data_IF_527177426864
#
_entry.id   IF_527177426864
#
_cell.length_a   1.000
_cell.length_b   1.000
_cell.length_c   1.000
_cell.angle_alpha   90.00
_cell.angle_beta   90.00
_cell.angle_gamma   90.00
#
_symmetry.space_group_name_H-M   'P 1'
#
loop_
_entity.id
_entity.type
_entity.pdbx_description
1 polymer ?
#
# COMPACT_ATOMS: atom_id res chain seq x y z
N UNK A 1 17.80 -3.24 -4.30
CA UNK A 1 17.48 -1.67 -5.09
C UNK A 1 17.30 -0.32 -3.94
N UNK A 2 16.72 -0.82 -2.46
CA UNK A 2 16.16 0.11 -1.74
C UNK A 2 18.28 0.86 -1.50
N UNK A 3 19.19 0.25 -1.15
CA UNK A 3 20.42 0.48 -1.03
C UNK A 3 20.98 1.14 -2.36
N UNK A 4 20.69 0.96 -3.05
CA UNK A 4 21.09 1.66 -5.04
C UNK A 4 20.56 3.16 -4.67
N UNK A 5 19.49 3.13 -4.41
CA UNK A 5 18.82 4.44 -4.08
C UNK A 5 19.66 5.75 -3.61
N UNK A 6 19.72 6.76 -4.16
CA UNK A 6 20.66 8.01 -4.09
C UNK A 6 19.13 9.72 -3.43
N UNK A 7 18.17 9.27 -4.03
CA UNK A 7 17.27 10.49 -4.19
C UNK A 7 16.86 10.72 -2.33
N UNK A 8 16.45 12.14 -2.83
CA UNK A 8 15.45 12.10 -1.26
C UNK A 8 14.29 11.04 -1.12
N UNK A 9 13.83 11.17 -2.27
CA UNK A 9 12.66 10.54 -2.02
C UNK A 9 12.37 9.23 -2.47
N UNK A 10 12.15 8.32 -1.81
CA UNK A 10 11.75 6.05 -3.05
C UNK A 10 10.52 6.01 -2.92
N UNK A 11 9.83 5.68 -4.14
CA UNK A 11 8.85 5.38 -5.21
C UNK A 11 9.11 3.64 -5.23
N UNK A 12 8.28 3.04 -4.22
CA UNK A 12 7.83 1.86 -4.55
C UNK A 12 6.71 1.28 -5.41
N UNK A 13 7.10 1.03 -6.64
CA UNK A 13 5.68 0.45 -7.28
C UNK A 13 5.71 -1.12 -8.03
N UNK A 14 4.93 -1.61 -8.54
CA UNK A 14 4.79 -3.10 -9.35
C UNK A 14 5.18 -2.60 -10.69
N UNK A 15 6.05 -3.74 -11.06
CA UNK A 15 6.51 -3.79 -12.32
C UNK A 15 5.66 -4.42 -13.36
N UNK A 16 4.60 -4.80 -13.15
CA UNK A 16 3.67 -5.45 -13.65
C UNK A 16 2.50 -4.36 -14.62
N UNK A 17 2.71 -3.40 -14.74
CA UNK A 17 2.21 -2.43 -15.06
C UNK A 17 0.47 -2.12 -15.19
N UNK A 18 0.11 -2.66 -13.67
CA UNK A 18 -0.71 -2.16 -12.92
C UNK A 18 -0.92 -0.90 -12.29
N UNK A 19 0.78 -0.88 -12.24
CA UNK A 19 0.62 0.83 -11.84
C UNK A 19 0.98 1.51 -12.74
N UNK A 20 0.44 2.80 -12.91
CA UNK A 20 1.14 3.88 -13.77
C UNK A 20 1.72 5.22 -13.67
N UNK A 21 3.02 5.49 -13.95
CA UNK A 21 3.98 6.16 -13.49
C UNK A 21 2.87 7.47 -13.49
N UNK A 22 2.27 7.72 -14.16
CA UNK A 22 1.72 9.30 -14.32
C UNK A 22 0.78 9.54 -13.06
N UNK A 23 0.68 8.94 -11.78
CA UNK A 23 0.83 9.24 -11.14
C UNK A 23 1.38 10.02 -9.97
N UNK A 24 2.69 9.74 -10.10
CA UNK A 24 4.00 10.05 -9.58
C UNK A 24 4.21 11.42 -9.21
N UNK A 25 3.83 12.33 -10.50
CA UNK A 25 3.40 13.51 -9.55
C UNK A 25 2.53 14.25 -9.04
N UNK A 26 1.60 13.42 -9.13
CA UNK A 26 0.95 13.77 -7.81
C UNK A 26 1.03 13.51 -6.91
N UNK A 27 1.60 12.14 -6.36
CA UNK A 27 2.42 12.01 -4.97
C UNK A 27 3.23 12.72 -4.56
N UNK A 28 3.88 13.62 -5.32
CA UNK A 28 5.01 14.44 -5.12
C UNK A 28 4.71 15.62 -4.61
N UNK A 29 3.50 16.22 -5.96
CA UNK A 29 2.85 17.50 -5.14
C UNK A 29 1.95 17.63 -3.80
N UNK A 30 1.50 15.96 -3.86
CA UNK A 30 0.82 15.82 -2.67
C UNK A 30 1.88 16.16 -1.19
N UNK A 31 2.93 15.02 -1.04
CA UNK A 31 4.29 15.26 -0.56
C UNK A 31 4.81 16.59 -0.11
N UNK A 32 4.86 17.47 -0.85
CA UNK A 32 5.50 19.18 -0.62
C UNK A 32 4.77 19.54 -0.20
N UNK A 33 3.17 19.63 -0.46
CA UNK A 33 2.26 20.34 0.17
C UNK A 33 1.61 20.23 1.53
N UNK A 34 1.84 18.87 1.74
CA UNK A 34 1.52 18.07 3.04
C UNK A 34 2.91 17.80 3.94
N UNK A 35 3.93 17.93 3.57
CA UNK A 35 5.29 17.51 4.17
C UNK A 35 4.83 15.84 5.27
N UNK A 36 3.88 15.44 4.21
CA UNK A 36 3.80 13.90 4.54
C UNK A 36 4.88 12.97 4.12
N UNK A 37 5.58 11.98 5.21
CA UNK A 37 6.08 10.99 5.82
C UNK A 37 6.05 10.05 4.59
N UNK A 38 4.81 9.84 4.09
CA UNK A 38 4.71 8.46 3.48
C UNK A 38 3.23 9.39 2.24
N UNK A 39 3.33 8.78 1.32
CA UNK A 39 2.39 9.13 0.15
C UNK A 39 2.00 7.55 -0.24
N UNK A 40 0.91 7.31 0.45
CA UNK A 40 -0.12 6.48 -0.45
C UNK A 40 -0.84 6.81 -1.72
N UNK A 41 -0.26 5.71 -2.97
CA UNK A 41 -1.92 5.41 -3.93
C UNK A 41 -2.78 4.63 -3.73
N UNK A 42 -4.12 4.64 -3.30
CA UNK A 42 -4.83 4.20 -2.88
C UNK A 42 -5.90 4.12 -4.14
N UNK A 43 -6.47 2.72 -4.54
CA UNK A 43 -7.61 2.14 -4.82
C UNK A 43 -9.04 2.51 -4.81
N UNK A 44 -8.98 2.77 -2.96
CA UNK A 44 -10.63 2.97 -2.66
C UNK A 44 -10.99 4.28 -1.95
N UNK A 45 -10.36 5.47 -2.26
CA UNK A 45 -10.79 6.59 -2.15
C UNK A 45 -12.33 7.25 -2.27
N UNK A 46 -13.35 6.18 -3.13
CA UNK A 46 -13.87 6.31 -3.68
C UNK A 46 -13.63 6.86 -5.05
N UNK A 47 -15.40 6.20 -6.05
CA UNK A 47 -15.78 7.28 -7.14
C UNK A 47 -15.49 8.39 -7.84
N UNK A 48 -15.69 9.41 -6.86
CA UNK A 48 -15.36 10.59 -7.16
C UNK A 48 -14.06 11.03 -7.41
N UNK A 49 -13.24 10.12 -6.80
CA UNK A 49 -11.68 10.90 -6.98
C UNK A 49 -11.27 10.52 -8.28
N UNK A 50 -11.82 9.64 -9.20
CA UNK A 50 -11.47 8.14 -10.38
C UNK A 50 -10.61 7.11 -9.37
N UNK A 51 -10.36 7.08 -8.16
CA UNK A 51 -9.86 5.74 -7.85
C UNK A 51 -10.56 4.18 -7.98
N UNK A 52 -9.69 3.55 -8.83
CA UNK A 52 -10.62 2.19 -8.66
C UNK A 52 -9.57 1.30 -9.51
N UNK A 53 -10.42 0.10 -9.32
CA UNK A 53 -9.59 -1.47 -10.17
C UNK A 53 -10.26 -1.89 -11.08
N UNK A 54 -9.57 -1.75 -12.15
CA UNK A 54 -9.53 -1.93 -13.29
C UNK A 54 -9.60 -3.22 -13.91
N UNK A 55 -10.38 -4.11 -14.77
CA UNK A 55 -9.93 -5.45 -15.27
C UNK A 55 -10.68 -6.62 -14.18
N UNK A 56 -10.66 -6.48 -13.06
CA UNK A 56 -10.82 -7.41 -12.28
C UNK A 56 -12.50 -7.77 -11.89
N UNK A 57 -12.95 -9.59 -12.02
CA UNK A 57 -14.17 -9.58 -11.96
C UNK A 57 -14.63 -9.18 -10.13
N UNK A 58 -16.43 -9.51 -10.11
CA UNK A 58 -17.26 -9.13 -9.18
C UNK A 58 -16.71 -9.25 -7.79
N UNK A 59 -16.11 -10.59 -7.57
CA UNK A 59 -15.51 -11.56 -6.93
C UNK A 59 -14.29 -11.59 -6.21
N UNK A 60 -13.40 -10.96 -7.05
CA UNK A 60 -12.25 -10.90 -6.55
C UNK A 60 -12.24 -8.88 -5.83
N UNK A 61 -12.82 -7.82 -6.54
CA UNK A 61 -13.40 -6.91 -6.34
C UNK A 61 -13.95 -7.12 -4.56
N UNK A 62 -14.68 -7.66 -4.32
CA UNK A 62 -15.72 -7.87 -2.99
C UNK A 62 -14.52 -8.57 -1.98
N UNK A 63 -13.63 -9.38 -2.50
CA UNK A 63 -12.69 -10.08 -1.66
C UNK A 63 -11.93 -9.67 -0.95
N UNK A 64 -10.96 -8.35 -2.17
CA UNK A 64 -10.15 -7.12 -1.86
C UNK A 64 -10.53 -6.36 -1.36
N UNK A 65 -11.52 -5.59 -1.40
CA UNK A 65 -12.78 -5.00 -0.70
C UNK A 65 -12.63 -4.86 0.82
N UNK A 66 -13.13 -6.42 0.86
CA UNK A 66 -13.69 -7.43 2.51
C UNK A 66 -12.61 -7.25 3.22
N UNK A 67 -11.46 -7.81 2.79
CA UNK A 67 -10.02 -7.95 3.52
C UNK A 67 -9.44 -6.69 4.15
N UNK A 68 -9.45 -5.42 3.25
CA UNK A 68 -8.80 -3.78 2.82
C UNK A 68 -9.68 -3.57 4.39
N UNK A 69 -10.97 -3.66 4.19
CA UNK A 69 -11.75 -3.10 5.18
C UNK A 69 -11.74 -3.52 6.75
N UNK A 70 -11.23 -4.90 6.69
CA UNK A 70 -11.19 -5.52 7.91
C UNK A 70 -9.68 -5.05 8.30
N UNK A 71 -8.66 -4.89 7.77
CA UNK A 71 -7.31 -4.36 7.86
C UNK A 71 -7.04 -3.43 8.52
N UNK A 72 -8.09 -2.32 7.65
CA UNK A 72 -8.25 -1.03 8.09
C UNK A 72 -9.08 -0.74 9.45
N UNK A 73 -9.95 -1.73 9.49
CA UNK A 73 -10.84 -1.82 11.17
C UNK A 73 -10.01 -2.33 12.21
N UNK A 74 -9.00 -3.67 11.77
CA UNK A 74 -8.23 -4.02 13.07
C UNK A 74 -7.21 -3.15 13.29
N UNK A 75 -6.36 -2.48 12.58
CA UNK A 75 -5.13 -1.96 12.03
C UNK A 75 -5.02 -0.39 12.61
N UNK A 76 -6.12 0.01 11.83
CA UNK A 76 -6.42 1.76 12.26
C UNK A 76 -5.36 2.60 11.32
N UNK A 77 -4.52 1.88 10.09
CA UNK A 77 -3.06 2.27 9.59
C UNK A 77 -3.54 3.69 8.73
N UNK A 78 -4.52 4.52 9.12
CA UNK A 78 -4.83 6.32 8.63
C UNK A 78 -5.03 6.07 7.02
N UNK A 79 -4.90 4.88 6.73
CA UNK A 79 -5.71 4.81 5.13
C UNK A 79 -6.09 3.98 4.82
N UNK A 80 -6.73 4.45 3.62
CA UNK A 80 -7.67 3.38 2.69
C UNK A 80 -7.49 2.15 2.32
N UNK A 81 -6.33 2.59 1.89
CA UNK A 81 -5.74 1.16 0.91
C UNK A 81 -3.99 0.97 1.75
N UNK A 82 -4.79 -0.48 2.75
CA UNK A 82 -3.28 -1.01 3.84
C UNK A 82 -2.37 -2.25 2.37
N UNK A 83 -3.31 -2.40 1.29
CA UNK A 83 -2.68 -3.25 0.64
C UNK A 83 -1.94 -3.18 -0.77
N UNK A 84 -2.27 -2.06 -1.12
CA UNK A 84 -1.25 -1.06 -1.92
C UNK A 84 0.02 -1.32 -1.55
N UNK A 85 1.00 -1.11 -2.70
CA UNK A 85 2.26 -1.69 -2.80
C UNK A 85 2.74 -0.07 -3.82
N UNK A 86 1.85 1.24 -4.12
CA UNK A 86 2.83 2.04 -4.57
C UNK A 86 2.56 2.95 -3.58
N UNK A 87 3.59 3.45 -3.24
CA UNK A 87 3.85 4.76 -2.08
C UNK A 87 5.32 5.35 -2.70
N UNK A 88 5.11 6.87 -2.25
CA UNK A 88 6.36 7.21 -1.89
C UNK A 88 6.85 7.63 -0.14
N UNK A 89 7.88 7.54 0.09
CA UNK A 89 8.76 7.65 1.33
C UNK A 89 9.51 8.69 0.89
N UNK A 90 9.75 9.74 2.07
CA UNK A 90 11.05 10.41 2.45
C UNK A 90 11.85 9.43 2.82
N UNK A 91 13.19 9.14 2.39
CA UNK A 91 14.56 8.33 2.40
C UNK A 91 15.09 7.98 3.84
N UNK A 92 14.96 8.69 5.06
CA UNK A 92 15.16 8.62 6.57
C UNK A 92 13.82 7.48 6.89
N UNK A 93 12.71 7.99 6.28
CA UNK A 93 11.41 6.90 7.01
C UNK A 93 11.73 5.74 6.22
N UNK A 94 11.55 5.21 4.82
CA UNK A 94 11.93 3.77 4.29
C UNK A 94 12.99 3.41 4.82
N UNK A 95 14.13 3.97 5.28
CA UNK A 95 15.43 3.64 6.11
C UNK A 95 14.83 2.95 7.05
N UNK A 96 14.08 3.72 8.05
CA UNK A 96 14.37 3.37 9.46
C UNK A 96 12.91 2.37 9.51
N UNK A 97 11.98 2.14 8.55
CA UNK A 97 10.96 1.59 8.45
C UNK A 97 11.23 -0.13 7.98
N UNK A 98 12.19 -0.16 7.09
CA UNK A 98 12.91 -1.23 6.95
C UNK A 98 13.46 -1.85 7.43
N UNK A 99 14.23 -1.74 8.41
CA UNK A 99 15.03 -2.49 9.25
C UNK A 99 14.14 -3.07 10.53
N UNK A 100 12.57 -2.63 10.57
CA UNK A 100 11.60 -2.98 11.87
C UNK A 100 10.88 -4.20 11.07
N UNK A 101 11.01 -3.98 10.17
CA UNK A 101 9.65 -5.06 8.69
C UNK A 101 10.43 -6.09 8.86
N UNK A 102 9.64 -7.11 9.22
CA UNK A 102 9.68 -8.69 9.07
C UNK A 102 9.48 -9.73 8.75
N UNK A 103 7.74 -9.08 8.02
CA UNK A 103 6.83 -9.94 7.12
C UNK A 103 7.76 -9.50 5.80
N UNK A 104 6.84 -10.38 5.10
CA UNK A 104 7.23 -10.51 3.66
C UNK A 104 5.67 -10.35 2.55
N UNK A 105 5.55 -10.12 1.51
CA UNK A 105 4.44 -10.53 0.37
C UNK A 105 3.39 -9.28 1.05
N UNK A 106 2.21 -10.01 1.21
CA UNK A 106 0.78 -9.21 1.38
C UNK A 106 1.32 -8.22 2.87
N UNK A 107 1.63 -9.52 3.61
CA UNK A 107 2.03 -8.71 5.39
C UNK A 107 2.91 -7.71 5.31
N UNK A 108 3.85 -7.70 4.35
CA UNK A 108 4.40 -6.53 4.67
C UNK A 108 4.04 -5.22 4.34
N UNK A 109 3.07 -5.09 2.80
CA UNK A 109 2.90 -3.84 2.70
C UNK A 109 1.81 -3.37 3.81
N UNK A 110 1.23 -4.24 4.56
CA UNK A 110 0.75 -3.85 5.83
C UNK A 110 1.40 -3.32 7.00
N UNK A 111 2.27 -4.55 7.84
CA UNK A 111 3.19 -3.93 8.75
C UNK A 111 3.90 -3.10 8.52
N UNK A 112 4.16 -2.11 7.30
CA UNK A 112 5.23 -1.03 7.12
C UNK A 112 4.18 0.39 7.47
N UNK A 113 2.94 0.08 7.66
CA UNK A 113 1.69 1.01 7.73
C UNK A 113 1.61 1.37 9.06
N UNK A 114 1.63 -0.01 9.65
CA UNK A 114 1.37 -0.17 11.20
C UNK A 114 2.51 0.56 12.20
N UNK A 115 3.75 0.03 11.27
CA UNK A 115 4.71 0.60 11.77
C UNK A 115 5.08 2.28 12.06
N UNK A 116 4.57 2.71 10.60
CA UNK A 116 4.69 4.51 10.51
C UNK A 116 3.49 5.05 10.98
N UNK A 117 2.38 4.24 11.80
CA UNK A 117 1.95 4.74 12.53
C UNK A 117 2.30 4.85 14.24
N UNK A 118 2.95 3.67 14.68
CA UNK A 118 3.39 3.96 15.63
C UNK A 118 4.33 4.49 15.87
N UNK A 119 5.08 4.51 15.24
CA UNK A 119 6.57 6.24 14.76
C UNK A 119 5.59 7.69 14.88
N UNK A 120 4.43 7.58 14.74
CA UNK A 120 3.96 8.97 13.86
C UNK A 120 4.25 9.88 12.99
N UNK A 121 4.76 8.88 11.92
CA UNK A 121 4.84 9.05 10.52
C UNK A 121 3.77 9.56 10.21
N UNK A 122 3.63 10.90 9.45
CA UNK A 122 2.01 11.60 8.58
C UNK A 122 2.22 10.71 7.20
N UNK A 123 1.02 10.22 7.06
CA UNK A 123 0.36 9.22 5.70
C UNK A 123 -0.27 10.36 5.09
N UNK A 124 -0.78 10.27 3.98
CA UNK A 124 -1.27 11.24 2.86
C UNK A 124 -1.63 10.37 2.18
N UNK A 125 -2.97 10.41 1.03
CA UNK A 125 -3.14 9.55 0.05
C UNK A 125 -3.47 10.20 -0.97
N UNK A 126 -3.09 9.72 -2.26
CA UNK A 126 -3.41 10.24 -3.66
C UNK A 126 -3.94 9.00 -4.41
N UNK A 127 -5.36 9.55 -4.85
CA UNK A 127 -6.35 8.47 -6.02
C UNK A 127 -5.54 8.19 -7.05
N UNK A 128 -5.48 6.65 -7.21
CA UNK A 128 -4.83 5.59 -8.30
C UNK A 128 -5.76 5.11 -9.04
N UNK A 129 -5.35 4.65 -10.26
CA UNK A 129 -5.76 3.80 -11.13
C UNK A 129 -5.23 2.61 -11.11
N UNK A 130 -5.74 0.97 -10.97
CA UNK A 130 -5.10 0.16 -11.03
C UNK A 130 -5.75 -0.65 -12.21
N UNK A 131 -4.85 -1.05 -12.87
CA UNK A 131 -5.04 -1.92 -13.93
C UNK A 131 -4.22 -3.02 -13.43
N UNK A 132 -5.75 -4.45 -14.01
CA UNK A 132 -5.35 -5.36 -14.26
C UNK A 132 -4.13 -6.02 -14.52
N UNK A 133 -3.02 -6.62 -14.05
CA UNK A 133 -2.02 -7.16 -15.22
C UNK A 133 -2.20 -7.43 -16.08
N UNK A 134 -1.23 -7.10 -17.40
CA UNK A 134 -1.25 -7.83 -18.95
C UNK A 134 -0.81 -9.37 -18.97
N UNK A 135 -0.29 -9.71 -18.12
CA UNK A 135 0.50 -11.26 -17.95
C UNK A 135 0.35 -11.41 -16.54
N UNK A 136 0.33 -13.17 -16.40
CA UNK A 136 0.48 -13.94 -15.49
C UNK A 136 -0.48 -14.00 -15.07
N UNK A 137 -0.65 -14.99 -13.82
CA UNK A 137 -2.08 -15.17 -12.84
C UNK A 137 -2.05 -14.59 -11.99
N UNK A 138 -3.63 -14.49 -11.13
CA UNK A 138 -3.58 -13.87 -10.09
C UNK A 138 -3.02 -14.53 -8.96
N UNK A 139 -2.30 -14.27 -7.81
CA UNK A 139 -1.78 -15.05 -6.82
C UNK A 139 -2.93 -15.21 -5.73
N UNK A 140 -4.33 -14.11 -5.89
CA UNK A 140 -5.23 -14.40 -4.75
C UNK A 140 -5.50 -16.35 -4.78
N UNK A 141 -5.06 -17.04 -4.17
CA UNK A 141 -5.22 -18.36 -3.96
C UNK A 141 -6.02 -18.49 -2.00
N UNK A 142 -6.49 -19.70 -2.22
CA UNK A 142 -7.35 -19.71 -0.51
C UNK A 142 -6.31 -19.69 0.60
N UNK A 143 -5.20 -20.52 0.43
CA UNK A 143 -3.59 -20.22 1.29
C UNK A 143 -3.44 -18.64 1.38
N UNK A 144 -3.48 -17.81 0.56
CA UNK A 144 -2.82 -16.72 0.97
C UNK A 144 -3.96 -15.17 1.10
N UNK A 145 -5.09 -16.29 1.04
CA UNK A 145 -6.59 -15.57 2.37
C UNK A 145 -6.09 -15.73 3.51
N UNK A 146 -5.87 -16.73 3.96
CA UNK A 146 -5.45 -17.30 5.23
C UNK A 146 -3.97 -16.38 5.91
N UNK A 147 -3.21 -16.93 4.98
CA UNK A 147 -1.88 -15.73 5.26
C UNK A 147 -2.54 -14.55 5.52
N UNK A 148 -2.80 -13.87 4.70
CA UNK A 148 -3.44 -12.29 4.86
C UNK A 148 -4.30 -12.26 6.30
N UNK A 149 -5.51 -13.29 6.92
CA UNK A 149 -5.62 -13.10 7.98
C UNK A 149 -5.02 -13.34 9.28
N UNK A 150 -4.22 -14.32 9.06
CA UNK A 150 -2.97 -14.62 10.46
C UNK A 150 -1.96 -13.75 10.59
N UNK A 151 -1.57 -12.84 9.34
CA UNK A 151 -0.89 -11.72 9.15
C UNK A 151 -1.52 -10.34 9.94
N UNK A 152 -2.67 -10.28 9.51
CA UNK A 152 -3.39 -8.89 10.27
C UNK A 152 -3.16 -9.24 12.03
N UNK A 153 -4.02 -10.83 12.65
CA UNK A 153 -4.42 -11.13 13.97
C UNK A 153 -2.74 -10.25 14.10
N UNK A 154 -1.53 -11.40 13.48
CA UNK A 154 0.10 -11.12 14.32
C UNK A 154 0.43 -9.26 14.68
N UNK A 155 -0.09 -8.70 13.70
CA UNK A 155 0.34 -7.34 13.47
C UNK A 155 -0.99 -6.54 14.84
N UNK A 156 -2.04 -7.01 14.72
CA UNK A 156 -2.70 -6.51 15.87
C UNK A 156 -2.47 -7.16 17.26
N UNK A 157 -2.04 -8.27 17.54
CA UNK A 157 -1.57 -8.74 18.85
C UNK A 157 -0.05 -8.58 19.09
N UNK A 158 1.11 -8.10 18.28
CA UNK A 158 2.10 -8.20 18.31
C UNK A 158 2.99 -6.78 17.82
N UNK A 159 2.28 -5.51 17.69
CA UNK A 159 2.72 -4.27 17.77
C UNK A 159 1.81 -3.36 18.80
#
# INVERSE_FOLDING_TARGET
>A
GLEACTGDFVIIMDADFSHHPKFIPNMITKQLNTNADIVQGTRYSGPATGAGVYGWDLKRKLVSRGANVLATFVLDPRTTDVTGSFRLYKRPVIDTLIRQVTSKGYVFQMEILVRAKALHYKVEEVPITFCDRLYGESKLGGDEIVGYAKGVWQLFTGI
#
